data_IF_390358312384
#
_entry.id   IF_390358312384
#
_cell.length_a   1.000
_cell.length_b   1.000
_cell.length_c   1.000
_cell.angle_alpha   90.00
_cell.angle_beta   90.00
_cell.angle_gamma   90.00
#
_symmetry.space_group_name_H-M   'P 1'
#
loop_
_entity.id
_entity.type
_entity.pdbx_description
1 polymer ?
#
# COMPACT_ATOMS: atom_id res chain seq x y z
N UNK A 1 29.08 -3.15 22.49
CA UNK A 1 29.99 -3.86 22.11
C UNK A 1 29.07 -4.47 20.52
N UNK A 2 28.50 -5.16 20.45
CA UNK A 2 27.68 -5.82 19.63
C UNK A 2 26.89 -4.82 18.69
N UNK A 3 26.12 -3.85 18.98
CA UNK A 3 25.07 -2.74 18.47
C UNK A 3 26.29 -2.51 17.37
N UNK A 4 27.28 -1.90 17.96
CA UNK A 4 28.26 -0.82 17.28
C UNK A 4 29.09 -1.55 16.37
N UNK A 5 29.20 -2.82 16.38
CA UNK A 5 29.94 -3.98 15.62
C UNK A 5 29.14 -4.26 14.33
N UNK A 6 28.42 -4.43 14.34
CA UNK A 6 27.25 -4.99 13.69
C UNK A 6 26.79 -3.14 12.74
N UNK A 7 26.84 -1.97 13.18
CA UNK A 7 26.60 -1.45 12.22
C UNK A 7 27.80 -0.31 11.48
N UNK A 8 28.92 -0.52 12.49
CA UNK A 8 30.53 -0.48 11.51
C UNK A 8 31.09 -1.24 10.40
N UNK A 9 30.77 -2.73 11.31
CA UNK A 9 31.91 -3.46 10.14
C UNK A 9 30.58 -4.47 9.11
N UNK A 10 29.90 -4.78 9.79
CA UNK A 10 28.54 -5.36 9.01
C UNK A 10 27.76 -4.64 8.01
N UNK A 11 27.25 -3.28 8.33
CA UNK A 11 26.66 -2.28 7.26
C UNK A 11 27.48 -1.17 6.45
N UNK A 12 28.25 -0.81 7.18
CA UNK A 12 29.17 0.31 6.34
C UNK A 12 30.60 -0.19 5.93
N UNK A 13 31.31 -1.37 5.73
CA UNK A 13 31.94 -2.13 5.09
C UNK A 13 33.30 -2.06 5.93
N UNK A 14 33.71 -2.40 6.89
CA UNK A 14 34.74 -2.89 7.68
C UNK A 14 35.56 -3.94 7.68
N UNK A 15 34.54 -5.16 7.78
CA UNK A 15 34.82 -6.95 7.59
C UNK A 15 33.51 -7.25 7.82
N UNK A 16 33.29 -7.84 6.60
CA UNK A 16 31.68 -8.56 5.88
C UNK A 16 30.60 -9.19 7.16
N UNK A 17 29.27 -9.12 6.60
CA UNK A 17 28.68 -9.22 5.04
C UNK A 17 27.65 -8.13 4.99
N UNK A 18 27.38 -7.83 4.16
CA UNK A 18 26.71 -6.21 3.85
C UNK A 18 25.22 -6.45 4.18
N UNK A 19 24.00 -5.49 3.80
CA UNK A 19 22.67 -5.44 3.69
C UNK A 19 22.14 -5.64 2.36
N UNK A 20 20.93 -6.61 2.48
CA UNK A 20 20.21 -6.65 1.12
C UNK A 20 19.65 -4.98 0.85
N UNK A 21 19.51 -4.64 -0.47
CA UNK A 21 19.24 -3.58 -0.97
C UNK A 21 18.50 -4.33 -2.54
N UNK A 22 17.26 -3.64 -2.11
CA UNK A 22 16.67 -3.67 -3.30
C UNK A 22 15.94 -2.45 -4.13
N UNK A 23 15.93 -2.15 -5.21
CA UNK A 23 15.13 -0.88 -5.96
C UNK A 23 13.64 -1.24 -5.57
N UNK A 24 12.59 -0.02 -5.64
CA UNK A 24 11.38 0.12 -5.04
C UNK A 24 10.71 -0.84 -5.74
N UNK A 25 10.98 -1.65 -6.82
CA UNK A 25 9.66 -2.59 -6.90
C UNK A 25 10.65 -4.10 -6.94
N UNK A 26 11.41 -4.22 -6.20
CA UNK A 26 12.27 -5.14 -6.02
C UNK A 26 12.49 -6.31 -6.98
N UNK A 27 13.06 -5.79 -8.15
CA UNK A 27 13.73 -6.17 -9.55
C UNK A 27 15.28 -6.87 -9.69
N UNK A 28 15.67 -6.24 -8.86
CA UNK A 28 17.20 -5.81 -8.71
C UNK A 28 17.46 -5.84 -7.20
N UNK A 29 17.99 -7.04 -6.77
CA UNK A 29 18.61 -7.30 -5.59
C UNK A 29 19.86 -7.25 -5.24
N UNK A 30 20.40 -6.77 -4.53
CA UNK A 30 22.06 -7.26 -4.38
C UNK A 30 22.09 -6.92 -2.97
N UNK A 31 23.72 -7.87 -2.43
CA UNK A 31 24.26 -7.47 -1.08
C UNK A 31 25.48 -6.20 -1.26
N UNK A 32 24.72 -5.08 -0.60
CA UNK A 32 25.96 -3.98 -1.15
C UNK A 32 26.05 -3.24 0.35
N UNK A 33 27.08 -2.54 0.63
CA UNK A 33 27.31 -1.74 1.68
C UNK A 33 26.36 -0.38 1.77
N UNK A 34 26.06 0.16 2.59
CA UNK A 34 25.54 1.24 3.07
C UNK A 34 25.78 2.28 3.75
N UNK A 35 26.21 3.87 3.02
CA UNK A 35 26.47 4.51 4.12
C UNK A 35 25.48 5.13 5.09
N UNK A 36 25.95 5.81 6.43
CA UNK A 36 25.38 6.07 7.39
C UNK A 36 24.00 7.54 6.86
N UNK A 37 23.09 7.74 6.85
CA UNK A 37 22.55 8.56 6.98
C UNK A 37 22.23 9.41 8.29
N UNK A 38 22.92 10.86 8.51
CA UNK A 38 23.04 11.18 9.66
C UNK A 38 22.11 12.73 9.71
N UNK A 39 21.26 13.01 8.55
CA UNK A 39 20.17 13.86 8.59
C UNK A 39 19.08 12.92 9.17
N UNK A 40 18.21 14.10 8.59
CA UNK A 40 16.26 13.61 8.64
C UNK A 40 15.96 12.46 7.97
N UNK A 41 16.68 12.50 6.95
CA UNK A 41 16.70 10.97 5.79
C UNK A 41 16.51 9.97 6.74
N UNK A 42 17.40 9.27 7.28
CA UNK A 42 17.81 8.45 8.49
C UNK A 42 16.90 8.45 9.16
N UNK A 43 15.61 8.91 9.33
CA UNK A 43 14.16 8.44 9.97
C UNK A 43 13.42 7.64 8.95
N UNK A 44 13.77 7.64 7.83
CA UNK A 44 12.23 7.36 6.73
C UNK A 44 12.75 5.96 7.01
N UNK A 45 11.85 5.31 7.47
CA UNK A 45 11.85 4.04 6.77
C UNK A 45 12.36 2.96 5.91
N UNK A 46 12.48 3.55 4.30
CA UNK A 46 12.79 3.50 3.66
C UNK A 46 14.10 3.71 2.96
N UNK A 47 14.91 4.54 3.68
CA UNK A 47 16.25 5.09 3.86
C UNK A 47 16.90 4.16 3.92
N UNK A 48 17.86 3.30 4.03
CA UNK A 48 18.50 1.92 4.65
C UNK A 48 19.70 2.60 4.98
N UNK A 49 20.25 4.20 5.12
CA UNK A 49 21.21 4.37 5.58
C UNK A 49 20.78 4.89 7.32
N UNK A 50 19.36 4.85 7.34
CA UNK A 50 19.01 5.01 9.08
C UNK A 50 19.33 3.87 9.49
N UNK A 51 19.19 2.83 8.99
CA UNK A 51 19.70 1.82 9.79
C UNK A 51 20.86 1.23 10.37
N UNK A 52 21.83 1.84 9.26
CA UNK A 52 23.38 1.96 9.96
C UNK A 52 23.76 3.28 10.74
N UNK A 53 22.97 4.31 10.71
CA UNK A 53 23.20 5.21 11.75
C UNK A 53 22.43 5.25 13.32
N UNK A 54 21.40 4.30 13.27
CA UNK A 54 20.34 4.24 14.09
C UNK A 54 21.31 2.78 14.94
N UNK A 55 21.90 1.75 14.22
CA UNK A 55 23.15 0.88 14.72
C UNK A 55 23.96 1.26 16.00
N UNK A 56 24.80 2.70 14.98
CA UNK A 56 25.75 3.12 15.47
C UNK A 56 25.35 3.85 16.75
N UNK A 57 24.26 4.81 16.95
CA UNK A 57 24.04 5.35 17.57
C UNK A 57 22.75 4.57 19.09
N UNK A 58 22.09 3.53 18.53
CA UNK A 58 21.38 2.85 19.37
C UNK A 58 22.00 1.76 20.19
N UNK A 59 23.47 1.66 19.92
CA UNK A 59 24.61 0.77 20.39
C UNK A 59 24.73 1.63 21.65
N UNK A 60 24.79 3.23 21.97
CA UNK A 60 24.60 3.68 23.10
C UNK A 60 23.14 4.18 23.49
N UNK A 61 22.16 4.04 23.19
CA UNK A 61 21.13 3.63 24.11
C UNK A 61 20.03 2.72 24.32
N UNK A 62 20.33 2.07 25.10
CA UNK A 62 19.32 0.70 25.40
C UNK A 62 19.19 -0.82 24.62
N UNK A 63 19.52 -1.91 25.46
CA UNK A 63 19.41 -3.02 25.66
C UNK A 63 17.71 -3.53 26.04
N UNK A 64 17.39 -4.55 25.14
CA UNK A 64 15.82 -5.10 25.11
C UNK A 64 14.90 -4.22 23.84
N UNK A 65 14.23 -5.24 23.14
CA UNK A 65 13.21 -6.54 23.13
C UNK A 65 12.83 -6.97 21.88
N UNK A 66 12.72 -7.82 21.49
CA UNK A 66 11.58 -8.41 20.63
C UNK A 66 11.34 -9.78 20.64
N UNK A 67 9.86 -10.27 20.83
CA UNK A 67 9.43 -11.42 21.06
C UNK A 67 7.92 -11.19 20.49
N UNK A 68 8.02 -12.27 19.64
CA UNK A 68 6.28 -12.35 19.55
C UNK A 68 5.30 -12.27 17.88
N UNK A 69 5.24 -13.58 17.74
CA UNK A 69 4.03 -13.97 16.97
C UNK A 69 4.45 -15.04 15.29
N UNK A 70 3.60 -15.86 15.25
CA UNK A 70 2.32 -16.31 15.46
C UNK A 70 2.29 -17.02 14.38
N UNK A 71 0.77 -18.07 14.79
CA UNK A 71 0.87 -19.85 14.81
C UNK A 71 0.24 -19.40 13.00
N UNK A 72 0.65 -19.60 12.08
CA UNK A 72 0.16 -20.15 10.83
C UNK A 72 2.04 -21.12 10.38
N UNK A 73 1.94 -22.25 10.33
CA UNK A 73 3.00 -23.08 9.95
C UNK A 73 2.88 -23.66 8.51
N UNK A 74 4.05 -23.45 7.72
CA UNK A 74 4.25 -24.10 6.44
C UNK A 74 4.47 -22.81 5.18
N UNK A 75 5.05 -23.36 4.19
CA UNK A 75 5.70 -22.35 3.42
C UNK A 75 4.21 -21.71 2.19
N UNK A 76 4.30 -21.54 1.63
CA UNK A 76 3.05 -20.56 1.02
C UNK A 76 2.66 -21.18 -0.62
N UNK A 77 3.60 -22.27 -0.58
CA UNK A 77 3.69 -23.39 -1.63
C UNK A 77 2.54 -24.79 -1.75
N UNK A 78 2.08 -24.53 -0.36
CA UNK A 78 1.26 -25.87 0.66
C UNK A 78 -0.10 -25.86 0.12
N UNK A 79 -0.38 -24.48 -0.29
CA UNK A 79 -2.15 -24.10 -0.48
C UNK A 79 -2.36 -23.97 -2.05
N UNK A 80 -0.82 -22.67 -2.44
CA UNK A 80 -1.00 -22.27 -3.99
C UNK A 80 0.04 -22.64 -5.03
N UNK A 81 0.45 -23.99 -4.66
CA UNK A 81 1.03 -24.38 -5.90
C UNK A 81 2.71 -23.47 -6.14
N UNK A 82 3.48 -24.04 -6.93
CA UNK A 82 4.60 -23.39 -7.38
C UNK A 82 4.08 -22.21 -8.63
N UNK A 83 4.44 -21.38 -9.12
CA UNK A 83 4.52 -21.12 -10.33
C UNK A 83 5.37 -21.13 -11.27
N UNK A 84 5.06 -21.63 -12.23
CA UNK A 84 5.70 -22.14 -13.65
C UNK A 84 5.91 -21.19 -15.01
N UNK A 85 5.50 -20.09 -14.72
CA UNK A 85 5.77 -18.90 -15.53
C UNK A 85 4.26 -18.18 -15.81
N UNK A 86 4.47 -16.73 -16.10
CA UNK A 86 3.48 -15.72 -16.31
C UNK A 86 2.48 -16.19 -17.97
N UNK A 87 1.40 -15.91 -18.03
CA UNK A 87 0.43 -16.12 -19.05
C UNK A 87 -0.23 -15.41 -19.39
N UNK A 88 0.51 -13.97 -19.36
CA UNK A 88 0.37 -12.19 -20.29
C UNK A 88 -0.71 -12.08 -19.32
N UNK A 89 -0.55 -10.72 -20.33
CA UNK A 89 -1.52 -9.74 -19.76
C UNK A 89 -2.86 -9.97 -20.07
N UNK A 90 -4.47 -10.49 -19.55
CA UNK A 90 -5.35 -10.62 -20.33
C UNK A 90 -6.20 -9.67 -20.33
N UNK A 91 -6.75 -8.64 -21.80
CA UNK A 91 -7.66 -8.15 -22.18
C UNK A 91 -8.67 -8.60 -22.04
N UNK A 92 -9.83 -8.32 -21.88
CA UNK A 92 -11.38 -8.56 -21.79
C UNK A 92 -11.94 -6.96 -22.34
N UNK A 93 -12.67 -7.31 -24.31
CA UNK A 93 -13.24 -6.67 -24.55
C UNK A 93 -14.84 -6.74 -24.53
N UNK A 94 -15.66 -5.77 -24.64
CA UNK A 94 -17.05 -5.93 -24.97
C UNK A 94 -17.34 -6.52 -26.71
N UNK A 95 -18.43 -6.74 -27.35
CA UNK A 95 -18.86 -7.02 -28.69
C UNK A 95 -18.70 -5.51 -29.64
N UNK A 96 -18.74 -4.18 -28.69
CA UNK A 96 -18.15 -3.04 -29.52
C UNK A 96 -17.01 -3.30 -29.65
N UNK A 97 -15.92 -3.79 -28.80
CA UNK A 97 -14.80 -4.07 -28.85
C UNK A 97 -14.17 -2.85 -27.87
N UNK A 98 -14.80 -2.15 -27.17
CA UNK A 98 -14.28 -1.68 -25.70
C UNK A 98 -13.88 -2.27 -24.41
N UNK A 99 -12.54 -1.99 -23.97
CA UNK A 99 -11.69 -2.51 -23.21
C UNK A 99 -12.20 -2.32 -21.65
N UNK A 100 -12.65 -3.62 -21.20
CA UNK A 100 -13.59 -4.31 -20.30
C UNK A 100 -12.02 -4.65 -19.23
N UNK A 101 -12.26 -3.73 -17.48
CA UNK A 101 -11.46 -4.05 -16.11
C UNK A 101 -11.98 -5.12 -15.76
N UNK A 102 -11.62 -5.95 -14.71
CA UNK A 102 -12.05 -6.74 -13.53
C UNK A 102 -11.88 -5.63 -12.24
N UNK A 103 -12.85 -5.94 -11.23
CA UNK A 103 -12.87 -5.20 -10.37
C UNK A 103 -11.90 -6.07 -9.21
N UNK A 104 -11.02 -5.55 -8.68
CA UNK A 104 -10.10 -6.19 -7.59
C UNK A 104 -10.50 -6.68 -6.73
N UNK A 105 -10.92 -8.09 -5.95
CA UNK A 105 -11.19 -8.21 -4.66
C UNK A 105 -10.45 -7.61 -3.60
N UNK A 106 -11.56 -6.96 -2.86
CA UNK A 106 -10.51 -6.23 -1.26
C UNK A 106 -10.56 -6.91 -0.38
N UNK A 107 -9.70 -6.58 0.42
CA UNK A 107 -8.67 -7.72 1.08
C UNK A 107 -9.88 -8.34 2.42
N UNK A 108 -10.99 -7.76 2.58
CA UNK A 108 -11.64 -8.19 3.13
C UNK A 108 -12.90 -9.80 3.01
N UNK A 109 -12.84 -9.57 2.00
CA UNK A 109 -13.81 -10.78 1.29
C UNK A 109 -13.18 -12.06 1.17
N UNK A 110 -13.91 -13.32 1.74
CA UNK A 110 -13.52 -14.40 1.04
C UNK A 110 -13.77 -14.88 -0.11
N UNK A 111 -14.86 -14.53 -0.18
CA UNK A 111 -15.57 -14.52 -2.21
C UNK A 111 -15.81 -12.95 -2.31
N UNK A 112 -15.84 -12.70 -4.13
CA UNK A 112 -16.06 -11.45 -4.58
C UNK A 112 -16.53 -12.17 -5.70
N UNK A 113 -17.63 -11.19 -6.23
CA UNK A 113 -18.45 -11.39 -7.61
C UNK A 113 -17.79 -10.80 -8.77
N UNK A 114 -17.63 -11.58 -9.68
CA UNK A 114 -16.95 -11.11 -10.61
C UNK A 114 -17.64 -10.08 -11.16
N UNK A 115 -17.08 -9.08 -11.62
CA UNK A 115 -17.21 -7.42 -12.34
C UNK A 115 -16.51 -7.08 -13.05
N UNK A 116 -17.08 -6.72 -14.66
CA UNK A 116 -16.16 -6.05 -15.45
C UNK A 116 -17.11 -4.69 -15.52
N UNK A 117 -16.52 -3.70 -16.04
CA UNK A 117 -16.67 -2.12 -16.03
C UNK A 117 -15.89 -1.44 -16.62
N UNK A 118 -16.55 -0.80 -18.19
CA UNK A 118 -16.20 0.09 -19.00
C UNK A 118 -15.26 1.09 -17.99
N UNK A 119 -14.15 1.85 -18.51
CA UNK A 119 -13.55 3.05 -18.23
C UNK A 119 -14.78 4.49 -17.86
N UNK A 120 -15.21 4.39 -18.57
CA UNK A 120 -16.28 5.36 -18.34
C UNK A 120 -16.90 5.08 -17.13
N UNK A 121 -17.32 4.23 -16.64
CA UNK A 121 -18.23 3.86 -15.44
C UNK A 121 -17.68 3.77 -13.82
N UNK A 122 -16.20 3.29 -13.87
CA UNK A 122 -15.11 3.44 -13.35
C UNK A 122 -15.21 4.73 -12.55
N UNK A 123 -15.43 5.64 -13.93
CA UNK A 123 -15.00 7.55 -13.42
C UNK A 123 -16.53 7.86 -12.82
N UNK A 124 -17.35 7.00 -13.30
CA UNK A 124 -18.72 8.00 -13.18
C UNK A 124 -18.85 7.62 -11.72
N UNK A 125 -18.95 6.10 -11.31
CA UNK A 125 -18.81 5.74 -9.95
C UNK A 125 -18.28 6.12 -9.07
N UNK A 126 -16.64 6.59 -9.18
CA UNK A 126 -15.85 7.30 -8.66
C UNK A 126 -16.06 9.33 -8.36
N UNK A 127 -16.86 9.67 -9.46
CA UNK A 127 -17.16 11.07 -9.73
C UNK A 127 -18.37 11.11 -8.49
N UNK A 128 -19.42 10.16 -8.86
CA UNK A 128 -20.88 10.20 -7.86
C UNK A 128 -19.89 10.33 -6.80
N UNK A 129 -19.52 8.84 -5.92
CA UNK A 129 -18.80 9.00 -4.79
C UNK A 129 -18.21 10.35 -4.06
N UNK A 130 -17.45 11.02 -4.82
CA UNK A 130 -16.80 12.13 -4.56
C UNK A 130 -17.88 13.09 -4.35
N UNK A 131 -18.73 13.14 -5.31
CA UNK A 131 -19.88 14.36 -5.03
C UNK A 131 -21.15 13.86 -4.08
N UNK A 132 -21.58 12.79 -3.61
CA UNK A 132 -22.02 12.28 -2.66
C UNK A 132 -21.63 11.61 -1.40
N UNK A 133 -20.22 12.49 -1.02
CA UNK A 133 -19.87 11.91 -0.04
C UNK A 133 -20.48 11.39 1.24
N UNK A 134 -20.99 12.86 1.82
CA UNK A 134 -21.84 13.53 2.10
C UNK A 134 -23.34 12.23 2.63
N UNK A 135 -23.82 11.50 2.20
CA UNK A 135 -24.67 11.04 1.70
C UNK A 135 -24.38 9.40 1.37
N UNK A 136 -23.23 9.16 1.35
CA UNK A 136 -23.22 7.79 0.78
C UNK A 136 -23.50 6.36 2.44
N UNK A 137 -23.22 6.48 3.32
CA UNK A 137 -24.01 5.83 4.45
C UNK A 137 -25.11 5.75 4.61
N UNK A 138 -25.89 6.97 4.29
CA UNK A 138 -27.55 7.15 4.27
C UNK A 138 -27.75 8.26 4.07
N UNK A 139 -29.01 8.48 3.53
CA UNK A 139 -29.75 10.01 4.04
C UNK A 139 -30.22 10.40 5.03
N UNK A 140 -30.23 11.82 5.38
CA UNK A 140 -30.58 12.42 6.73
C UNK A 140 -31.96 11.99 6.86
N UNK A 141 -32.61 11.09 8.40
CA UNK A 141 -33.49 10.69 8.10
C UNK A 141 -34.58 11.93 8.66
N UNK A 142 -34.39 13.05 8.71
CA UNK A 142 -35.21 14.50 9.17
C UNK A 142 -35.54 15.04 7.27
N UNK A 143 -35.07 14.68 6.39
CA UNK A 143 -35.21 15.59 5.12
C UNK A 143 -36.88 15.94 4.65
N UNK A 144 -37.33 15.44 5.33
CA UNK A 144 -38.60 15.67 4.71
C UNK A 144 -39.56 16.99 4.19
N UNK A 145 -38.89 18.29 5.19
CA UNK A 145 -39.73 19.34 5.04
C UNK A 145 -38.67 20.09 4.00
N UNK A 146 -37.83 19.88 3.54
CA UNK A 146 -36.59 19.83 2.32
C UNK A 146 -37.24 19.90 0.92
N UNK A 147 -37.40 18.63 1.01
CA UNK A 147 -37.93 17.61 -0.34
C UNK A 147 -39.51 18.45 -0.74
N UNK A 148 -40.58 19.27 -0.07
CA UNK A 148 -41.79 19.75 -0.40
C UNK A 148 -41.94 21.07 -1.29
N UNK A 149 -42.40 20.36 -2.57
CA UNK A 149 -42.45 21.00 -3.55
C UNK A 149 -43.04 23.04 -3.19
N UNK A 150 -41.83 23.44 -3.46
CA UNK A 150 -42.00 24.88 -3.07
C UNK A 150 -41.92 25.59 -1.85
N UNK A 151 -41.49 24.70 -1.16
CA UNK A 151 -41.44 25.40 0.44
C UNK A 151 -40.17 26.07 0.54
N UNK A 152 -39.23 26.29 -0.14
CA UNK A 152 -37.99 26.83 -0.09
C UNK A 152 -38.13 28.14 -1.22
N UNK A 153 -37.66 29.57 -1.17
CA UNK A 153 -37.58 30.33 -2.31
C UNK A 153 -36.16 30.02 -2.41
N UNK A 154 -35.66 29.61 -4.20
CA UNK A 154 -34.38 29.65 -4.46
C UNK A 154 -33.59 30.83 -4.68
N UNK A 155 -32.56 31.18 -4.24
CA UNK A 155 -31.76 32.23 -4.15
C UNK A 155 -31.53 32.23 -5.21
N UNK A 156 -31.64 32.68 -6.59
CA UNK A 156 -30.94 33.04 -7.79
C UNK A 156 -29.27 33.69 -7.20
N UNK A 157 -28.21 33.28 -7.94
CA UNK A 157 -26.83 34.05 -7.24
C UNK A 157 -27.15 34.67 -8.48
N UNK A 158 -27.02 36.38 -8.58
CA UNK A 158 -26.96 37.50 -9.45
C UNK A 158 -25.34 37.41 -10.05
N UNK A 159 -25.06 37.19 -11.22
CA UNK A 159 -23.92 36.92 -11.95
C UNK A 159 -22.57 37.86 -11.41
#
# INVERSE_FOLDING_TARGET
MACFGFGTFHVIRLYCPRIWVSDPYRLTEKVQPVSPAWGAEGFDPFVLGGIASHHIVAAFVVVGTMWGGLFRLGSMDNRGGIVVGWLGHPVFRDKEGHELFVRYMPTFFETFLIVLMDGDELHIWYDTRTLFKDVFASIDPNLDAQVEFRAFPKKRRSN
#
